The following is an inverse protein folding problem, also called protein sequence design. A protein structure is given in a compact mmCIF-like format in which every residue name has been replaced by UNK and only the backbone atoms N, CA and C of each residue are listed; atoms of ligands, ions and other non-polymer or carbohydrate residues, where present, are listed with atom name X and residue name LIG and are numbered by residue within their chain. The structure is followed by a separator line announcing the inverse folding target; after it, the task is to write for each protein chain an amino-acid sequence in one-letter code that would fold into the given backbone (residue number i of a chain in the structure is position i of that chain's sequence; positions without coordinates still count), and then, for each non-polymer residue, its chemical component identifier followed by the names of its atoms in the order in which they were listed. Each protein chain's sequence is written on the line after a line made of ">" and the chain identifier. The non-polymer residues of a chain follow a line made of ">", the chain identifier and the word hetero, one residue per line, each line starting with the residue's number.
data_IF_085785372697
#
_entry.id   IF_085785372697
#
_cell.length_a   1.000
_cell.length_b   1.000
_cell.length_c   1.000
_cell.angle_alpha   90.00
_cell.angle_beta   90.00
_cell.angle_gamma   90.00
#
_symmetry.space_group_name_H-M   'P 1'
#
loop_
_entity.id
_entity.type
_entity.pdbx_description
1 polymer ?
#
# COMPACT_ATOMS: atom_id res chain seq x y z
N UNK A 1 18.16 -7.08 23.88
CA UNK A 1 17.49 -6.12 23.31
C UNK A 1 16.94 -6.44 21.59
N UNK A 2 17.96 -6.81 20.97
CA UNK A 2 17.00 -7.10 20.03
C UNK A 2 16.61 -8.31 19.76
N UNK A 3 16.40 -9.66 20.50
CA UNK A 3 15.53 -10.68 20.64
C UNK A 3 13.86 -10.09 20.61
N UNK A 4 13.71 -8.93 21.78
CA UNK A 4 12.00 -8.47 21.52
C UNK A 4 11.69 -7.75 20.48
N UNK A 5 12.57 -7.07 20.01
CA UNK A 5 12.08 -6.22 18.88
C UNK A 5 11.73 -7.04 17.85
N UNK A 6 12.76 -8.36 17.39
CA UNK A 6 12.62 -9.74 16.16
C UNK A 6 10.85 -9.98 16.24
N UNK A 7 11.02 -10.35 17.88
CA UNK A 7 9.68 -11.11 18.06
C UNK A 7 8.20 -10.18 18.29
N UNK A 8 8.30 -9.26 18.21
CA UNK A 8 7.15 -8.05 17.64
C UNK A 8 6.88 -8.11 16.09
N UNK A 9 7.90 -7.98 14.96
CA UNK A 9 8.10 -8.22 14.12
C UNK A 9 7.77 -9.51 13.35
N UNK A 10 7.65 -10.71 14.21
CA UNK A 10 7.53 -11.84 13.28
C UNK A 10 6.28 -11.96 12.29
N UNK A 11 5.03 -11.32 13.04
CA UNK A 11 3.80 -11.51 12.62
C UNK A 11 4.16 -10.76 10.75
N UNK A 12 4.39 -9.76 11.14
CA UNK A 12 4.84 -8.72 9.75
C UNK A 12 5.70 -9.98 8.89
N UNK A 13 6.99 -10.03 9.31
CA UNK A 13 7.63 -11.09 8.65
C UNK A 13 6.73 -12.33 7.91
N UNK A 14 5.83 -13.15 8.51
CA UNK A 14 4.96 -13.46 7.94
C UNK A 14 4.37 -13.24 6.27
N UNK A 15 3.90 -12.35 6.95
CA UNK A 15 3.27 -11.23 5.72
C UNK A 15 4.19 -11.11 4.67
N UNK A 16 4.91 -10.31 5.34
CA UNK A 16 5.76 -9.39 3.89
C UNK A 16 6.94 -10.10 3.35
N UNK A 17 7.01 -11.31 3.67
CA UNK A 17 8.40 -12.12 2.79
C UNK A 17 7.17 -12.85 2.05
N UNK A 18 6.02 -13.62 1.97
CA UNK A 18 5.36 -14.37 0.57
C UNK A 18 4.80 -13.32 -0.26
N UNK A 19 4.04 -11.98 0.10
CA UNK A 19 3.55 -10.86 -0.39
C UNK A 19 4.81 -10.08 -1.35
N UNK A 20 6.04 -9.91 -0.67
CA UNK A 20 7.26 -8.96 -1.19
C UNK A 20 7.80 -10.42 -2.58
N UNK A 21 7.95 -11.86 -2.27
CA UNK A 21 8.32 -12.76 -3.08
C UNK A 21 6.95 -13.03 -4.40
N UNK A 22 6.05 -12.62 -4.24
CA UNK A 22 4.27 -12.50 -5.03
C UNK A 22 4.71 -11.37 -5.72
N UNK A 23 4.97 -10.08 -5.29
CA UNK A 23 5.65 -8.79 -5.88
C UNK A 23 7.15 -9.04 -7.24
N UNK A 24 7.53 -9.56 -6.79
CA UNK A 24 9.02 -9.79 -7.29
C UNK A 24 8.84 -11.01 -8.30
N UNK A 25 8.14 -11.79 -8.26
CA UNK A 25 7.79 -13.01 -9.46
C UNK A 25 7.47 -11.73 -10.44
N UNK A 26 6.27 -11.34 -10.06
CA UNK A 26 5.62 -10.66 -11.04
C UNK A 26 6.34 -9.28 -11.56
N UNK A 27 7.12 -8.94 -10.80
CA UNK A 27 8.45 -8.21 -11.66
C UNK A 27 8.86 -8.34 -12.51
N UNK A 28 9.56 -9.59 -12.13
CA UNK A 28 10.55 -10.24 -12.83
C UNK A 28 9.58 -11.21 -14.28
N UNK A 29 8.70 -11.60 -14.34
CA UNK A 29 8.13 -12.15 -15.32
C UNK A 29 7.06 -11.50 -16.22
N UNK A 30 6.36 -10.19 -15.84
CA UNK A 30 5.90 -9.45 -16.33
C UNK A 30 6.37 -7.94 -17.04
N UNK A 31 7.67 -7.69 -16.85
CA UNK A 31 8.37 -6.59 -16.94
C UNK A 31 9.72 -6.69 -17.81
N UNK A 32 10.01 -6.62 -18.55
CA UNK A 32 11.76 -6.63 -19.42
C UNK A 32 12.60 -5.88 -18.51
N UNK A 33 12.63 -5.89 -16.79
CA UNK A 33 13.02 -5.18 -16.50
C UNK A 33 14.47 -6.18 -15.96
N UNK A 34 15.73 -5.67 -15.49
CA UNK A 34 16.47 -7.05 -14.64
C UNK A 34 15.87 -7.13 -13.16
N UNK A 35 16.07 -8.26 -12.66
CA UNK A 35 15.47 -8.62 -11.64
C UNK A 35 15.96 -8.34 -10.44
N UNK A 36 17.26 -6.89 -10.21
CA UNK A 36 17.73 -6.60 -9.06
C UNK A 36 17.11 -5.15 -8.94
N UNK A 37 16.04 -4.67 -10.05
CA UNK A 37 15.49 -3.54 -9.85
C UNK A 37 14.13 -3.43 -8.92
N UNK A 38 13.63 -4.98 -8.57
CA UNK A 38 12.68 -5.02 -7.45
C UNK A 38 12.74 -4.78 -6.27
N UNK A 39 14.12 -5.81 -5.86
CA UNK A 39 14.87 -5.32 -4.56
C UNK A 39 14.97 -4.19 -4.15
N UNK A 40 15.54 -3.34 -5.24
CA UNK A 40 15.79 -1.49 -5.62
C UNK A 40 14.64 -1.21 -5.33
N UNK A 41 13.40 -0.72 -6.06
CA UNK A 41 11.99 -0.30 -5.34
C UNK A 41 11.86 -0.52 -3.93
N UNK A 42 12.09 -1.82 -3.82
CA UNK A 42 11.30 -2.35 -2.11
C UNK A 42 12.59 -1.36 -1.47
N UNK A 43 13.40 -0.70 -1.42
CA UNK A 43 14.55 -0.12 -1.19
C UNK A 43 14.04 1.64 -1.38
N UNK A 44 14.03 1.64 -2.46
CA UNK A 44 13.40 3.45 -2.77
C UNK A 44 12.22 3.69 -2.74
N UNK A 45 11.33 2.96 -3.16
CA UNK A 45 9.83 3.57 -3.35
C UNK A 45 9.12 2.93 -2.04
N UNK A 46 9.27 1.59 -1.60
CA UNK A 46 8.76 0.85 -0.15
C UNK A 46 7.21 0.90 -0.40
N UNK A 47 6.35 0.97 -1.39
CA UNK A 47 4.74 1.58 -1.49
C UNK A 47 4.08 -0.12 -1.00
N UNK A 48 4.92 -1.41 -0.66
CA UNK A 48 4.16 -2.89 -0.61
C UNK A 48 2.69 -2.83 -1.86
N UNK A 49 2.07 -2.74 -1.16
CA UNK A 49 0.77 -2.93 -2.37
C UNK A 49 0.80 -1.52 -3.75
N UNK A 50 1.17 -1.06 -3.05
CA UNK A 50 1.59 -0.17 -4.68
C UNK A 50 2.33 0.22 -5.25
N UNK A 51 3.40 -0.97 -5.21
CA UNK A 51 4.73 -1.61 -6.08
C UNK A 51 3.48 -2.51 -6.84
N UNK A 52 2.97 -3.62 -6.60
CA UNK A 52 2.27 -4.52 -7.18
C UNK A 52 1.26 -3.63 -7.46
N UNK A 53 0.37 -2.71 -8.05
CA UNK A 53 -0.25 -1.79 -8.49
C UNK A 53 0.38 -1.78 -9.75
N UNK A 54 1.85 -0.67 -9.45
CA UNK A 54 2.54 -0.14 -10.06
C UNK A 54 2.15 -0.85 -11.48
N UNK A 55 3.46 -2.25 -10.82
CA UNK A 55 3.98 -3.11 -11.91
C UNK A 55 2.57 -3.72 -12.89
N UNK A 56 1.52 -4.15 -12.13
CA UNK A 56 0.28 -4.79 -12.70
C UNK A 56 -0.04 -3.67 -13.42
N UNK A 57 -0.14 -2.37 -13.62
CA UNK A 57 -0.69 -1.23 -14.39
C UNK A 57 0.21 -1.45 -15.44
N UNK A 58 1.76 -1.16 -15.28
CA UNK A 58 2.84 -1.40 -16.87
C UNK A 58 2.79 -2.47 -17.34
N UNK A 59 2.18 -3.31 -16.82
CA UNK A 59 2.21 -5.10 -17.34
C UNK A 59 0.97 -4.86 -18.19
N UNK A 60 -0.05 -4.09 -18.09
CA UNK A 60 -1.50 -3.87 -18.97
C UNK A 60 -1.06 -3.10 -19.78
N UNK A 61 0.23 -2.47 -20.15
CA UNK A 61 0.23 -1.08 -20.92
C UNK A 61 -0.45 0.07 -20.21
N UNK A 62 -0.46 0.20 -19.36
CA UNK A 62 -0.94 1.31 -18.53
C UNK A 62 -0.29 2.35 -19.14
N UNK A 63 -0.83 3.80 -19.29
CA UNK A 63 0.13 4.75 -19.09
C UNK A 63 0.39 5.46 -17.88
N UNK A 64 1.91 5.88 -18.19
CA UNK A 64 2.82 6.54 -16.65
C UNK A 64 1.87 7.63 -16.07
N UNK A 65 1.48 8.38 -17.05
CA UNK A 65 0.12 9.43 -15.70
C UNK A 65 -0.72 8.37 -15.07
N UNK A 66 -1.28 7.19 -15.62
CA UNK A 66 -2.63 6.51 -15.11
C UNK A 66 -2.01 5.95 -13.92
N UNK A 67 -0.86 5.22 -13.50
CA UNK A 67 0.08 5.05 -12.50
C UNK A 67 0.93 5.30 -11.83
N UNK A 68 0.94 6.94 -12.48
CA UNK A 68 1.21 7.60 -11.45
C UNK A 68 -0.05 8.23 -10.53
N UNK A 69 -1.41 8.17 -11.08
CA UNK A 69 -2.72 8.95 -10.03
C UNK A 69 -2.73 7.52 -9.55
N UNK A 70 -2.87 6.44 -10.19
CA UNK A 70 -3.31 5.26 -9.57
C UNK A 70 -2.49 5.37 -7.92
N UNK A 71 -1.46 5.14 -8.35
CA UNK A 71 -0.32 5.20 -7.30
C UNK A 71 -0.35 6.29 -5.92
N UNK A 72 -0.46 7.19 -6.67
CA UNK A 72 -0.90 8.84 -5.42
C UNK A 72 -1.96 8.60 -4.88
N UNK A 73 -3.09 8.03 -5.40
CA UNK A 73 -4.39 7.91 -4.96
C UNK A 73 -4.15 7.04 -3.76
N UNK A 74 -3.54 5.47 -4.35
CA UNK A 74 -3.51 4.11 -3.16
C UNK A 74 -3.04 4.62 -1.83
N UNK A 75 -1.37 5.36 -2.48
CA UNK A 75 -0.65 5.17 -1.46
C UNK A 75 -1.05 7.21 -0.49
N UNK A 76 -2.17 7.97 -0.70
CA UNK A 76 -2.22 8.69 -0.25
C UNK A 76 -2.64 8.30 1.33
N UNK A 77 -2.90 7.34 1.93
CA UNK A 77 -2.71 6.65 3.74
C UNK A 77 -1.36 7.02 3.87
N UNK A 78 -0.54 6.75 3.46
CA UNK A 78 0.85 6.86 4.29
C UNK A 78 1.14 8.77 4.42
N UNK A 79 0.80 9.61 4.35
CA UNK A 79 0.62 11.05 4.10
C UNK A 79 -0.27 11.24 5.42
N UNK A 80 -1.51 10.48 5.87
CA UNK A 80 -1.85 10.85 7.02
C UNK A 80 -1.24 9.77 7.93
N UNK A 81 -0.48 8.72 8.06
CA UNK A 81 0.54 7.67 8.99
C UNK A 81 1.54 9.08 9.12
N UNK A 82 2.10 9.50 8.32
CA UNK A 82 3.48 10.35 8.70
C UNK A 82 3.00 11.56 9.36
N UNK A 83 1.85 12.15 9.11
CA UNK A 83 1.01 13.46 10.04
C UNK A 83 0.51 12.95 11.02
N UNK A 84 0.23 11.72 11.51
CA UNK A 84 -0.08 11.47 13.19
C UNK A 84 0.99 10.95 13.60
N UNK A 85 2.39 10.62 13.57
CA UNK A 85 3.13 10.30 14.35
C UNK A 85 4.58 11.43 13.94
N UNK A 86 3.99 12.74 13.85
CA UNK A 86 4.73 14.25 13.66
C UNK A 86 5.33 14.36 15.10
N UNK A 87 4.80 14.12 15.62
CA UNK A 87 4.80 14.41 17.26
C UNK A 87 5.63 13.60 17.81
N UNK A 88 5.59 12.18 17.27
CA UNK A 88 6.18 11.16 18.18
C UNK A 88 7.10 10.82 17.58
N UNK A 89 7.44 11.55 16.70
CA UNK A 89 9.10 11.35 15.92
C UNK A 89 9.76 12.67 16.29
N UNK A 90 9.31 13.65 16.64
CA UNK A 90 9.86 14.41 17.17
C UNK A 90 10.89 14.71 17.98
N UNK A 91 12.30 15.03 17.46
CA UNK A 91 13.56 14.89 18.10
C UNK A 91 14.40 13.39 17.78
N UNK A 92 13.85 13.00 16.85
CA UNK A 92 14.67 11.80 15.77
C UNK A 92 15.53 12.28 15.10
N UNK A 93 15.92 13.56 14.87
CA UNK A 93 16.94 13.72 14.29
C UNK A 93 17.04 13.36 12.94
N UNK A 94 18.07 12.85 11.92
CA UNK A 94 17.66 12.59 10.67
C UNK A 94 16.57 10.65 10.43
N UNK A 95 16.46 10.09 11.75
CA UNK A 95 15.70 8.97 11.41
C UNK A 95 14.57 9.48 11.40
N UNK A 96 14.10 10.73 11.74
CA UNK A 96 12.57 11.02 11.44
C UNK A 96 12.17 10.64 9.57
N UNK A 97 12.88 11.71 8.79
CA UNK A 97 12.32 11.20 7.66
C UNK A 97 12.79 9.75 7.43
N UNK A 98 13.51 8.95 7.63
CA UNK A 98 13.61 7.38 7.26
C UNK A 98 12.26 6.79 8.12
N UNK A 99 11.37 7.44 9.46
CA UNK A 99 10.70 6.78 9.93
C UNK A 99 9.22 7.08 9.29
N UNK A 100 9.26 8.34 9.03
CA UNK A 100 7.73 8.64 8.14
C UNK A 100 8.01 7.78 6.44
N UNK A 101 9.40 8.02 5.94
CA UNK A 101 9.47 6.60 4.77
C UNK A 101 8.98 5.25 5.02
N UNK A 102 9.64 5.05 5.83
CA UNK A 102 9.24 3.36 6.22
C UNK A 102 7.76 2.88 6.78
N UNK A 103 7.05 4.25 7.05
CA UNK A 103 5.52 3.58 7.16
C UNK A 103 4.66 2.85 6.32
N UNK A 104 4.41 1.98 6.51
CA UNK A 104 3.38 1.00 6.21
C UNK A 104 2.29 1.00 7.09
N UNK A 105 1.19 -0.25 6.47
CA UNK A 105 -0.06 -0.41 7.68
C UNK A 105 0.33 -0.84 8.84
N UNK A 106 1.24 -1.92 8.51
CA UNK A 106 1.74 -3.11 9.49
C UNK A 106 2.51 -2.25 10.38
N UNK A 107 3.68 -1.55 10.00
CA UNK A 107 4.50 -1.00 10.33
C UNK A 107 3.41 0.46 11.46
N UNK A 108 2.95 1.05 10.59
CA UNK A 108 2.02 1.84 11.88
C UNK A 108 1.39 1.52 12.68
N UNK A 109 0.36 0.31 12.48
CA UNK A 109 -0.27 -0.43 13.65
C UNK A 109 0.85 -1.16 14.43
N UNK A 110 1.53 -1.21 14.01
CA UNK A 110 2.61 -1.79 15.34
C UNK A 110 3.49 -1.07 16.21
N UNK A 111 3.49 0.35 15.70
CA UNK A 111 4.14 1.48 16.19
C UNK A 111 3.43 2.08 17.57
N UNK A 112 1.76 1.91 16.71
CA UNK A 112 0.63 2.90 17.73
C UNK A 112 -0.03 2.20 18.61
N UNK A 113 0.24 0.61 18.43
CA UNK A 113 -1.07 -0.68 19.17
C UNK A 113 0.64 -0.90 20.29
N UNK A 114 1.80 -0.45 20.54
CA UNK A 114 2.65 -1.83 20.96
C UNK A 114 2.89 -0.44 22.11
N UNK A 115 2.83 -1.10 23.42
CA UNK A 115 3.40 -0.59 24.95
C UNK A 115 4.60 0.39 24.95
N UNK A 116 4.77 1.67 25.20
CA UNK A 116 5.83 2.69 25.38
C UNK A 116 5.75 3.26 26.29
N UNK A 117 7.63 2.59 26.96
CA UNK A 117 7.88 3.34 28.23
C UNK A 117 8.25 5.20 27.87
N UNK A 118 8.31 5.45 29.29
CA UNK A 118 8.88 7.10 29.27
C UNK A 118 9.87 8.00 28.65
N UNK A 119 10.64 6.92 28.46
CA UNK A 119 12.03 6.94 27.64
C UNK A 119 11.85 7.26 26.16
N UNK A 120 11.44 8.84 25.43
CA UNK A 120 11.24 8.65 24.28
C UNK A 120 12.24 8.50 23.31
N UNK A 121 13.86 8.82 23.89
CA UNK A 121 14.64 8.50 23.34
C UNK A 121 14.98 6.99 22.64
N UNK A 122 14.80 6.36 23.20
CA UNK A 122 14.46 4.69 23.61
C UNK A 122 13.63 3.96 22.12
N UNK A 123 12.82 5.06 22.81
CA UNK A 123 10.97 4.38 21.92
C UNK A 123 11.50 4.74 20.56
N UNK A 124 11.95 5.67 20.12
CA UNK A 124 12.86 5.73 18.93
C UNK A 124 13.37 5.21 18.23
N UNK A 125 14.62 4.65 19.11
CA UNK A 125 15.62 4.21 18.47
C UNK A 125 15.13 2.21 18.43
N UNK A 126 13.53 2.05 19.25
CA UNK A 126 12.75 0.58 18.81
C UNK A 126 11.96 0.96 17.52
N UNK A 127 11.50 1.99 17.69
CA UNK A 127 10.97 2.31 16.22
C UNK A 127 11.34 2.23 14.65
N UNK A 128 12.89 2.95 15.04
CA UNK A 128 13.83 2.74 13.75
C UNK A 128 13.89 1.37 13.46
N UNK A 129 14.28 0.58 14.51
CA UNK A 129 14.68 -0.87 14.59
C UNK A 129 13.69 -2.08 13.21
N UNK A 130 12.47 -1.65 14.03
CA UNK A 130 11.14 -1.75 13.65
C UNK A 130 10.90 -1.81 12.24
N UNK A 131 10.77 -0.61 11.90
CA UNK A 131 10.99 0.21 9.91
C UNK A 131 11.74 -0.38 9.48
N UNK A 132 13.40 -0.70 9.88
CA UNK A 132 14.64 -1.29 9.38
C UNK A 132 14.09 -2.87 9.14
N UNK A 133 13.87 -3.64 10.31
CA UNK A 133 13.16 -5.18 9.99
C UNK A 133 12.29 -5.22 9.09
N UNK A 134 11.55 -4.56 8.95
CA UNK A 134 10.24 -4.83 8.46
C UNK A 134 10.75 -4.24 6.50
N UNK A 135 11.05 -3.17 6.50
CA UNK A 135 11.94 -2.89 5.07
C UNK A 135 13.17 -4.12 4.39
N UNK A 136 13.52 -4.67 5.69
CA UNK A 136 14.38 -5.72 5.29
C UNK A 136 13.50 -7.32 4.65
N UNK A 137 12.43 -7.23 5.54
CA UNK A 137 11.59 -8.43 4.97
C UNK A 137 11.12 -8.47 4.00
N UNK A 138 10.59 -6.96 3.63
CA UNK A 138 10.16 -6.77 2.24
C UNK A 138 11.01 -7.31 1.17
N UNK A 139 12.12 -6.45 1.12
CA UNK A 139 12.99 -6.31 0.11
C UNK A 139 13.72 -7.55 -0.08
N UNK A 140 13.96 -8.57 1.09
CA UNK A 140 14.26 -9.72 1.03
C UNK A 140 13.21 -10.96 0.19
N UNK A 141 11.92 -10.70 0.37
CA UNK A 141 11.02 -11.20 -0.24
C UNK A 141 11.06 -10.85 -1.96
N UNK A 142 11.16 -9.61 -2.22
CA UNK A 142 11.37 -8.95 -3.50
C UNK A 142 12.56 -9.68 -4.38
N UNK A 143 13.77 -9.62 -3.26
CA UNK A 143 14.80 -10.03 -4.38
C UNK A 143 14.55 -12.52 -4.68
N UNK A 144 14.37 -12.26 -3.24
CA UNK A 144 13.84 -13.95 -3.31
C UNK A 144 12.70 -14.25 -4.75
N UNK A 145 11.96 -13.56 -4.83
CA UNK A 145 10.74 -13.66 -5.80
C UNK A 145 11.12 -13.32 -7.04
N UNK A 146 12.24 -11.65 -6.83
CA UNK A 146 12.40 -11.95 -8.33
C UNK A 146 13.62 -12.88 -8.75
N UNK A 147 14.32 -13.51 -8.30
CA UNK A 147 15.15 -14.30 -8.63
C UNK A 147 14.60 -15.52 -9.08
N UNK A 148 13.62 -16.39 -8.48
CA UNK A 148 12.39 -17.61 -8.42
C UNK A 148 12.22 -16.88 -10.38
N UNK A 149 11.71 -15.72 -10.43
CA UNK A 149 11.20 -15.47 -11.84
C UNK A 149 11.72 -15.16 -12.74
N UNK A 150 13.26 -14.76 -12.43
CA UNK A 150 14.13 -14.90 -13.91
C UNK A 150 14.48 -16.12 -13.88
N UNK A 151 15.15 -16.99 -12.68
CA UNK A 151 15.89 -18.19 -13.03
C UNK A 151 14.77 -19.66 -13.37
N UNK A 152 13.71 -19.30 -12.80
CA UNK A 152 12.97 -20.54 -13.06
C UNK A 152 12.69 -20.45 -14.91
N UNK A 153 12.42 -21.01 -15.76
CA UNK A 153 11.63 -21.45 -16.70
C UNK A 153 9.75 -21.71 -16.22
N UNK A 154 9.38 -21.09 -15.84
CA UNK A 154 7.98 -20.74 -15.32
C UNK A 154 7.26 -20.77 -16.48
N UNK A 155 6.33 -21.83 -16.53
CA UNK A 155 5.48 -21.80 -17.63
C UNK A 155 4.36 -20.59 -17.24
N UNK A 156 4.43 -19.50 -17.40
CA UNK A 156 3.83 -18.21 -17.29
C UNK A 156 2.32 -18.18 -18.35
N UNK A 157 1.59 -19.34 -18.14
CA UNK A 157 0.56 -20.17 -18.52
C UNK A 157 -0.20 -19.69 -16.75
N UNK A 158 -1.24 -18.66 -16.63
CA UNK A 158 -1.73 -19.21 -15.17
C UNK A 158 -1.00 -17.47 -14.55
N UNK A 159 0.56 -17.06 -14.48
CA UNK A 159 0.78 -15.55 -13.84
C UNK A 159 -0.22 -14.77 -14.13
N UNK A 160 -0.98 -14.44 -15.48
CA UNK A 160 -1.99 -13.81 -16.14
C UNK A 160 -3.13 -13.60 -14.76
N UNK A 161 -3.20 -15.08 -14.22
CA UNK A 161 -4.00 -14.83 -12.96
C UNK A 161 -3.33 -14.10 -11.96
N UNK A 162 -2.66 -14.38 -11.43
CA UNK A 162 -1.65 -13.33 -10.44
C UNK A 162 -1.89 -12.09 -10.38
N UNK A 163 -2.43 -11.31 -11.72
CA UNK A 163 -2.26 -10.14 -11.76
C UNK A 163 -4.31 -10.01 -11.12
N UNK A 164 -5.24 -10.28 -11.53
CA UNK A 164 -6.33 -10.40 -11.28
C UNK A 164 -6.38 -11.08 -9.96
N UNK A 165 -5.47 -11.76 -9.40
CA UNK A 165 -5.49 -12.25 -7.69
C UNK A 165 -5.49 -10.98 -7.06
N UNK A 166 -4.66 -10.67 -7.67
CA UNK A 166 -4.13 -9.37 -6.95
C UNK A 166 -5.09 -8.37 -6.77
N UNK A 167 -5.70 -8.05 -7.47
CA UNK A 167 -6.50 -7.10 -7.52
C UNK A 167 -8.04 -7.52 -6.74
N UNK A 168 -8.60 -8.51 -6.90
CA UNK A 168 -9.28 -9.45 -5.59
C UNK A 168 -8.86 -9.73 -4.57
N UNK A 169 -7.87 -9.83 -4.48
CA UNK A 169 -6.92 -9.66 -2.75
C UNK A 169 -6.87 -7.98 -2.21
N UNK A 170 -6.35 -7.08 -3.15
CA UNK A 170 -6.48 -6.14 -2.70
C UNK A 170 -7.57 -5.19 -2.09
N UNK A 171 -8.85 -5.75 -3.45
CA UNK A 171 -10.24 -5.57 -3.09
C UNK A 171 -10.96 -6.08 -1.38
N UNK A 172 -10.65 -7.32 -1.43
CA UNK A 172 -11.10 -8.12 -0.14
C UNK A 172 -10.42 -7.41 1.06
N UNK A 173 -9.24 -7.09 0.97
CA UNK A 173 -8.22 -5.77 1.90
C UNK A 173 -9.07 -4.91 2.18
N UNK A 174 -9.19 -4.23 1.62
CA UNK A 174 -9.76 -2.98 1.33
C UNK A 174 -11.14 -2.96 1.73
N UNK A 175 -12.27 -4.22 1.78
CA UNK A 175 -13.38 -4.39 2.06
C UNK A 175 -13.91 -4.83 3.64
N UNK A 176 -12.62 -5.21 3.68
CA UNK A 176 -12.48 -5.91 5.34
C UNK A 176 -11.78 -4.69 6.42
N UNK A 177 -11.26 -3.74 5.74
CA UNK A 177 -10.59 -2.38 6.70
C UNK A 177 -12.13 -1.81 6.51
N UNK A 178 -12.37 -1.63 5.51
CA UNK A 178 -13.59 -0.57 5.63
C UNK A 178 -14.87 -0.84 6.37
N UNK A 179 -15.24 -2.16 6.30
CA UNK A 179 -16.57 -2.84 7.14
C UNK A 179 -17.95 -2.49 6.08
N UNK A 180 -17.81 -1.85 5.00
CA UNK A 180 -18.59 -0.51 3.99
C UNK A 180 -18.29 -1.22 2.66
N UNK A 181 -19.54 -1.73 2.48
CA UNK A 181 -19.79 -2.01 0.67
C UNK A 181 -20.02 -1.21 0.03
N UNK A 182 -20.01 0.09 0.44
CA UNK A 182 -20.77 1.41 -0.48
C UNK A 182 -19.27 1.84 -1.75
N UNK A 183 -18.07 1.94 -0.75
CA UNK A 183 -16.82 2.45 -1.60
C UNK A 183 -16.60 1.40 -3.02
N UNK A 184 -16.96 -0.52 -2.32
CA UNK A 184 -17.00 -1.24 -3.14
C UNK A 184 -17.58 -1.09 -4.60
N UNK A 185 -18.49 -0.66 -4.81
CA UNK A 185 -20.07 -0.60 -5.33
C UNK A 185 -19.65 0.15 -6.13
N UNK A 186 -19.73 1.66 -5.41
CA UNK A 186 -19.45 2.73 -6.38
C UNK A 186 -17.82 2.68 -7.07
N UNK A 187 -17.11 1.92 -6.34
CA UNK A 187 -16.06 1.89 -7.48
C UNK A 187 -16.15 0.38 -9.02
N UNK A 188 -16.52 -0.18 -8.56
CA UNK A 188 -17.38 -0.89 -9.87
C UNK A 188 -18.32 -0.07 -10.84
N UNK A 189 -19.36 0.55 -10.51
CA UNK A 189 -20.40 1.10 -11.09
C UNK A 189 -19.33 2.45 -11.97
N UNK A 190 -18.45 3.42 -11.19
CA UNK A 190 -17.46 4.24 -12.38
C UNK A 190 -16.84 3.57 -12.91
N UNK A 191 -16.34 1.97 -12.77
CA UNK A 191 -15.56 1.33 -13.48
C UNK A 191 -16.51 1.02 -15.13
N UNK A 192 -17.38 0.61 -14.83
CA UNK A 192 -18.26 0.26 -16.02
C UNK A 192 -18.80 1.76 -16.87
N UNK A 193 -19.27 2.70 -15.60
CA UNK A 193 -19.34 3.89 -16.66
C UNK A 193 -18.24 4.46 -17.39
N UNK A 194 -17.51 4.50 -16.81
CA UNK A 194 -15.57 4.84 -17.98
C UNK A 194 -16.04 4.15 -18.91
N UNK A 195 -15.72 2.74 -19.00
CA UNK A 195 -15.69 1.57 -20.26
C UNK A 195 -16.90 1.72 -20.70
N UNK A 196 -17.75 2.64 -20.16
CA UNK A 196 -19.11 2.81 -21.76
C UNK A 196 -18.93 4.10 -22.49
N UNK A 197 -18.35 4.95 -21.37
CA UNK A 197 -18.40 6.72 -22.06
C UNK A 197 -16.83 7.10 -22.35
N UNK A 198 -16.04 6.34 -22.14
CA UNK A 198 -14.25 7.02 -22.09
C UNK A 198 -13.53 5.99 -23.13
N UNK A 199 -12.64 6.12 -24.26
CA UNK A 199 -11.92 5.67 -24.50
C UNK A 199 -10.75 4.91 -23.60
N UNK A 200 -10.77 3.88 -23.97
CA UNK A 200 -9.43 2.34 -23.41
C UNK A 200 -8.58 3.28 -22.88
N UNK A 201 -7.85 4.10 -23.25
CA UNK A 201 -6.85 5.11 -22.55
C UNK A 201 -7.20 6.23 -21.40
N UNK A 202 -8.39 6.20 -21.39
CA UNK A 202 -9.07 6.89 -20.44
C UNK A 202 -9.48 6.04 -19.13
N UNK A 203 -10.03 5.27 -19.27
CA UNK A 203 -10.91 4.81 -18.35
C UNK A 203 -10.70 4.44 -17.30
N UNK A 204 -9.04 3.90 -16.82
CA UNK A 204 -8.76 4.09 -15.07
C UNK A 204 -9.17 5.60 -14.60
N UNK A 205 -8.11 6.40 -15.44
CA UNK A 205 -8.48 7.75 -14.58
C UNK A 205 -10.15 8.71 -14.64
N UNK A 206 -10.72 7.63 -15.33
CA UNK A 206 -12.01 8.16 -15.46
C UNK A 206 -12.76 7.65 -14.46
N UNK A 207 -12.41 6.04 -14.09
CA UNK A 207 -13.49 5.54 -13.13
C UNK A 207 -12.88 6.22 -11.97
N UNK A 208 -11.22 6.70 -11.55
CA UNK A 208 -10.76 6.98 -10.35
C UNK A 208 -11.48 8.52 -10.16
N UNK A 209 -11.83 9.28 -11.18
CA UNK A 209 -12.01 10.53 -10.62
C UNK A 209 -13.89 10.82 -10.64
N UNK A 210 -14.84 9.34 -11.36
CA UNK A 210 -16.18 9.14 -10.95
C UNK A 210 -16.24 8.78 -9.86
N UNK A 211 -15.19 8.01 -8.81
CA UNK A 211 -15.54 7.22 -7.98
C UNK A 211 -14.90 8.18 -6.71
N UNK A 212 -14.13 8.87 -7.11
CA UNK A 212 -13.30 9.95 -5.83
C UNK A 212 -14.73 10.97 -5.84
N UNK A 213 -15.19 11.39 -6.97
CA UNK A 213 -16.28 12.49 -6.84
C UNK A 213 -17.60 12.49 -6.32
N UNK A 214 -17.65 11.25 -6.18
CA UNK A 214 -18.87 10.35 -5.59
C UNK A 214 -18.88 10.07 -4.10
N UNK A 215 -17.38 9.85 -3.70
CA UNK A 215 -17.04 9.54 -2.81
C UNK A 215 -17.52 10.84 -1.63
N UNK A 216 -16.43 11.76 -2.31
CA UNK A 216 -16.37 13.17 -1.71
C UNK A 216 -17.88 14.18 -1.18
N UNK A 217 -18.77 13.78 -2.49
CA UNK A 217 -20.46 14.78 -2.32
C UNK A 217 -21.33 13.42 -0.87
N UNK A 218 -20.81 12.23 -0.95
CA UNK A 218 -21.36 10.89 0.00
C UNK A 218 -20.46 11.81 1.34
N UNK A 219 -19.57 11.77 1.67
CA UNK A 219 -18.90 12.15 2.93
C UNK A 219 -19.32 13.63 3.12
N UNK A 220 -19.77 15.10 2.56
CA UNK A 220 -19.44 16.13 2.50
C UNK A 220 -21.49 15.63 3.16
N UNK A 221 -22.18 15.25 2.40
CA UNK A 221 -23.93 14.64 2.73
C UNK A 221 -24.10 14.49 4.35
N UNK A 222 -22.83 13.07 4.17
CA UNK A 222 -23.03 12.95 6.11
C UNK A 222 -22.45 14.28 7.06
N UNK A 223 -21.65 14.84 6.54
CA UNK A 223 -20.96 15.80 7.30
C UNK A 223 -22.26 16.77 7.73
N UNK A 224 -22.60 17.06 6.74
CA UNK A 224 -24.02 18.48 6.78
C UNK A 224 -25.20 17.40 7.92
N UNK A 225 -25.23 16.08 7.47
CA UNK A 225 -26.60 15.89 8.48
C UNK A 225 -26.34 15.84 9.66
N UNK A 226 -25.04 15.09 9.95
CA UNK A 226 -24.55 14.85 11.76
C UNK A 226 -24.22 16.44 12.20
N UNK A 227 -24.03 17.32 11.69
CA UNK A 227 -24.07 19.04 12.02
C UNK A 227 -25.55 19.05 11.96
N UNK A 228 -26.63 19.14 11.71
CA UNK A 228 -28.20 19.26 11.47
C UNK A 228 -28.46 18.56 12.87
N UNK A 229 -28.20 17.15 13.41
CA UNK A 229 -28.88 16.24 14.27
C UNK A 229 -27.75 17.10 15.46
N UNK A 230 -27.09 17.09 15.56
CA UNK A 230 -26.23 18.27 17.05
C UNK A 230 -26.58 19.22 17.29
N UNK A 231 -26.96 20.30 16.64
CA UNK A 231 -27.31 21.14 17.11
C UNK A 231 -29.44 21.61 17.42
N UNK A 232 -29.92 20.46 16.95
CA UNK A 232 -31.21 20.39 17.46
C UNK A 232 -31.32 19.77 18.87
N UNK A 233 -30.34 19.38 19.69
CA UNK A 233 -30.48 18.66 20.81
C UNK A 233 -29.07 19.34 21.80
N UNK A 234 -28.78 20.61 21.45
CA UNK A 234 -28.51 21.62 22.53
C UNK A 234 -29.12 22.22 22.74
#
# INVERSE_FOLDING_TARGET
>A
MNQSVFRLTLPILFGYIPLGMAFGVLFATQLDYPWWAAPLMGVLIYAGAGQILAVSLLAAGAGMVEVFVAMFVLNARHLFYGLSLLGQFRGAGWRKAYLIFGLTDETYSLLTTRPRGPDRHHEQEVDFRITGFNQCYWVIGCAIGALLGDNVAFDSTGIEFALVALFIVLTIEQYKALKDGFPLWTGAAAAGIAMLLLSPSHQLIGAIVIVTAVLLVHYRRLKDTGATEGANHG
#
